data_IF_472154249921
#
_entry.id   IF_472154249921
#
_cell.length_a   1.000
_cell.length_b   1.000
_cell.length_c   1.000
_cell.angle_alpha   90.00
_cell.angle_beta   90.00
_cell.angle_gamma   90.00
#
_symmetry.space_group_name_H-M   'P 1'
#
loop_
_entity.id
_entity.type
_entity.pdbx_description
1 polymer ?
#
# COMPACT_ATOMS: atom_id res chain seq x y z
N UNK A 1 58.55 -27.08 42.62
CA UNK A 1 58.34 -26.01 41.37
C UNK A 1 56.45 -27.42 40.81
N UNK A 2 55.41 -26.03 41.38
CA UNK A 2 54.21 -26.28 40.90
C UNK A 2 53.68 -25.29 39.98
N UNK A 3 53.25 -25.74 38.86
CA UNK A 3 52.53 -25.39 37.62
C UNK A 3 50.61 -24.72 38.53
N UNK A 4 50.63 -23.79 38.42
CA UNK A 4 49.26 -23.22 38.84
C UNK A 4 48.76 -23.61 37.49
N UNK A 5 47.42 -24.21 37.29
CA UNK A 5 46.60 -23.54 36.31
C UNK A 5 45.81 -22.57 36.31
N UNK A 6 46.06 -22.12 35.16
CA UNK A 6 44.85 -21.14 35.38
C UNK A 6 43.81 -21.49 35.02
N UNK A 7 42.73 -21.34 35.59
CA UNK A 7 41.06 -21.32 34.98
C UNK A 7 40.87 -20.21 34.60
N UNK A 8 40.86 -20.51 33.12
CA UNK A 8 39.90 -19.51 32.10
C UNK A 8 38.89 -19.53 32.78
N UNK A 9 38.51 -17.82 32.43
CA UNK A 9 37.36 -17.01 33.24
C UNK A 9 36.34 -17.42 31.74
N UNK A 10 35.08 -18.03 32.00
CA UNK A 10 34.09 -18.06 31.34
C UNK A 10 34.07 -16.80 30.58
N UNK A 11 34.11 -16.42 28.83
CA UNK A 11 34.05 -15.63 27.75
C UNK A 11 32.43 -15.57 28.15
N UNK A 12 31.79 -14.17 28.35
CA UNK A 12 30.72 -13.88 27.98
C UNK A 12 30.38 -13.48 26.94
N UNK A 13 29.56 -14.38 26.11
CA UNK A 13 29.09 -13.99 24.99
C UNK A 13 27.89 -12.73 24.65
N UNK A 14 27.72 -12.81 25.32
CA UNK A 14 26.38 -11.53 25.77
C UNK A 14 26.51 -10.31 25.98
N UNK A 15 25.92 -9.74 24.79
CA UNK A 15 26.06 -8.33 24.95
C UNK A 15 25.88 -7.31 26.93
N UNK A 16 26.19 -6.38 26.64
CA UNK A 16 26.08 -5.93 27.86
C UNK A 16 24.70 -5.36 28.47
N UNK A 17 23.76 -5.04 27.75
CA UNK A 17 21.92 -4.89 27.57
C UNK A 17 21.09 -6.72 27.48
N UNK A 18 22.06 -7.74 27.61
CA UNK A 18 21.21 -9.08 27.59
C UNK A 18 20.96 -9.11 28.64
N UNK A 19 19.86 -8.93 29.09
CA UNK A 19 18.94 -9.95 30.29
C UNK A 19 18.65 -11.26 30.47
N UNK A 20 19.48 -12.14 31.15
CA UNK A 20 19.04 -13.90 31.32
C UNK A 20 17.81 -13.70 32.38
N UNK A 21 16.80 -14.36 31.67
CA UNK A 21 15.99 -14.94 32.57
C UNK A 21 15.74 -16.31 32.22
N UNK A 22 15.80 -17.32 33.62
CA UNK A 22 15.66 -18.86 33.62
C UNK A 22 14.53 -19.36 34.18
N UNK A 23 13.92 -20.71 33.68
CA UNK A 23 12.83 -21.31 33.78
C UNK A 23 11.21 -20.82 33.94
N UNK A 24 10.84 -20.84 35.31
CA UNK A 24 9.45 -19.99 35.47
C UNK A 24 9.38 -18.64 35.22
N UNK A 25 10.63 -18.13 35.76
CA UNK A 25 10.10 -16.43 35.02
C UNK A 25 10.42 -16.50 33.45
N UNK A 26 11.45 -17.19 32.69
CA UNK A 26 11.30 -16.79 31.55
C UNK A 26 9.69 -16.93 31.16
N UNK A 27 9.14 -17.99 31.63
CA UNK A 27 7.70 -18.17 30.79
C UNK A 27 6.87 -16.83 31.53
N UNK A 28 7.16 -16.76 32.61
CA UNK A 28 5.78 -15.75 33.14
C UNK A 28 6.54 -14.51 32.55
N UNK A 29 7.51 -13.71 31.96
CA UNK A 29 8.30 -12.90 31.63
C UNK A 29 7.40 -12.28 29.76
N UNK A 30 7.89 -14.05 29.26
CA UNK A 30 7.39 -13.90 27.91
C UNK A 30 5.75 -13.96 27.58
N UNK A 31 4.84 -14.14 28.31
CA UNK A 31 3.32 -14.40 28.15
C UNK A 31 3.06 -13.09 29.28
N UNK A 32 3.70 -11.81 30.16
CA UNK A 32 3.17 -10.78 30.67
C UNK A 32 3.71 -9.42 29.28
N UNK A 33 4.84 -10.02 28.42
CA UNK A 33 5.28 -9.13 27.34
C UNK A 33 4.53 -9.20 26.12
N UNK A 34 3.85 -10.44 25.88
CA UNK A 34 2.41 -10.52 25.04
C UNK A 34 1.24 -10.17 25.12
N UNK A 35 0.90 -10.48 26.66
CA UNK A 35 -0.63 -9.55 27.35
C UNK A 35 -0.22 -8.14 26.83
N UNK A 36 1.04 -7.85 27.09
CA UNK A 36 1.11 -6.29 27.27
C UNK A 36 0.67 -5.74 26.02
N UNK A 37 0.94 -6.15 24.97
CA UNK A 37 0.77 -5.57 23.68
C UNK A 37 -0.86 -6.07 22.96
N UNK A 38 -0.82 -7.53 23.61
CA UNK A 38 -2.92 -7.73 23.26
C UNK A 38 -3.55 -6.69 24.10
N UNK A 39 -3.51 -6.08 25.41
CA UNK A 39 -3.97 -5.11 26.18
C UNK A 39 -3.77 -3.55 25.60
N UNK A 40 -2.58 -3.34 25.16
CA UNK A 40 -2.69 -2.18 24.37
C UNK A 40 -3.63 -1.66 23.36
N UNK A 41 -4.20 -2.78 23.14
CA UNK A 41 -5.44 -2.93 21.47
C UNK A 41 -6.65 -2.91 21.82
N UNK A 42 -6.82 -3.78 23.08
CA UNK A 42 -8.17 -4.26 23.43
C UNK A 42 -9.09 -3.17 23.52
N UNK A 43 -8.75 -2.26 24.02
CA UNK A 43 -9.46 -0.70 24.26
C UNK A 43 -10.28 0.04 22.66
N UNK A 44 -9.53 -0.86 21.37
CA UNK A 44 -9.92 -0.19 20.18
C UNK A 44 -10.63 -1.14 19.58
N UNK A 45 -11.49 -2.60 20.18
CA UNK A 45 -11.99 -3.86 20.19
C UNK A 45 -13.76 -2.92 20.02
N UNK A 46 -13.94 -2.99 18.59
CA UNK A 46 -15.81 -3.33 18.33
C UNK A 46 -16.56 -1.89 18.44
N UNK A 47 -17.63 -1.24 18.00
CA UNK A 47 -18.34 -0.33 17.73
C UNK A 47 -18.22 0.60 18.85
N UNK A 48 -17.10 0.54 19.61
CA UNK A 48 -17.43 1.45 21.20
C UNK A 48 -15.88 1.53 20.95
N UNK A 49 -15.26 0.99 20.20
CA UNK A 49 -13.71 1.46 20.35
C UNK A 49 -13.08 3.08 20.64
N UNK A 50 -12.13 2.68 21.45
CA UNK A 50 -11.32 3.82 21.58
C UNK A 50 -10.11 4.41 20.33
N UNK A 51 -9.93 5.15 19.86
CA UNK A 51 -8.87 5.83 18.87
C UNK A 51 -7.52 6.15 20.14
N UNK A 52 -6.53 5.76 19.64
CA UNK A 52 -5.19 5.55 20.19
C UNK A 52 -4.77 6.96 19.53
N UNK A 53 -3.98 8.14 20.10
CA UNK A 53 -2.63 9.07 19.78
C UNK A 53 -1.19 8.21 20.00
N UNK A 54 -0.82 8.28 18.79
CA UNK A 54 0.45 7.49 18.44
C UNK A 54 1.53 8.80 18.33
N UNK A 55 2.32 9.24 18.93
CA UNK A 55 3.36 9.89 18.72
C UNK A 55 4.87 9.52 18.84
N UNK A 56 4.98 9.61 17.29
CA UNK A 56 6.46 8.96 16.99
C UNK A 56 7.86 9.27 17.46
N UNK A 57 9.10 9.15 17.36
CA UNK A 57 9.99 10.15 17.71
C UNK A 57 10.78 11.52 16.56
N UNK A 58 9.63 11.51 15.54
CA UNK A 58 9.92 12.31 14.54
C UNK A 58 8.88 13.60 15.41
N UNK A 59 7.91 13.01 16.32
CA UNK A 59 7.24 14.04 15.98
C UNK A 59 5.88 14.32 15.36
N UNK A 60 5.78 13.26 14.53
CA UNK A 60 4.53 12.87 14.20
C UNK A 60 3.32 12.11 14.51
N UNK A 61 1.85 12.53 14.52
CA UNK A 61 1.07 12.16 15.33
C UNK A 61 -0.01 11.00 14.36
N UNK A 62 0.03 9.82 14.75
CA UNK A 62 -1.03 9.22 14.22
C UNK A 62 -2.19 9.02 15.23
N UNK A 63 -3.21 8.75 14.43
CA UNK A 63 -4.66 8.99 15.53
C UNK A 63 -5.45 7.70 14.83
N UNK A 64 -5.73 6.44 15.46
CA UNK A 64 -6.62 5.33 14.77
C UNK A 64 -6.66 4.48 15.74
N UNK A 65 -7.85 3.51 15.52
CA UNK A 65 -8.39 1.83 16.24
C UNK A 65 -8.23 1.10 15.82
N UNK A 66 -7.13 1.03 14.37
CA UNK A 66 -6.73 0.02 13.60
C UNK A 66 -5.79 -1.03 14.61
N UNK A 67 -6.47 -1.78 14.94
CA UNK A 67 -5.23 -3.08 16.00
C UNK A 67 -3.77 -2.74 15.06
N UNK A 68 -3.68 -3.26 14.02
CA UNK A 68 -2.44 -3.33 13.30
C UNK A 68 -1.45 -1.93 13.37
N UNK A 69 -2.19 -1.21 12.40
CA UNK A 69 -1.43 0.28 12.91
C UNK A 69 -1.09 0.53 14.11
N UNK A 70 -1.73 0.31 15.07
CA UNK A 70 -1.17 0.38 16.24
C UNK A 70 0.17 0.03 16.77
N UNK A 71 0.31 -1.74 16.50
CA UNK A 71 1.23 -2.55 16.67
C UNK A 71 2.37 -1.50 16.09
N UNK A 72 2.29 -1.83 14.69
CA UNK A 72 3.40 -1.40 14.18
C UNK A 72 3.92 -0.09 14.53
N UNK A 73 3.35 1.27 14.70
CA UNK A 73 3.34 2.54 15.21
C UNK A 73 4.46 2.54 16.77
N UNK A 74 4.09 0.85 17.25
CA UNK A 74 4.77 0.58 19.24
C UNK A 74 6.17 0.50 18.98
N UNK A 75 7.42 0.91 19.25
CA UNK A 75 8.40 0.28 19.36
C UNK A 75 8.57 -1.16 20.37
N UNK A 76 8.46 -2.09 19.71
CA UNK A 76 8.65 -3.24 20.50
C UNK A 76 9.63 -4.29 19.99
N UNK A 77 10.81 -3.73 21.38
CA UNK A 77 12.34 -4.99 21.76
C UNK A 77 11.67 -6.54 22.00
N UNK A 78 10.72 -6.65 22.50
CA UNK A 78 10.78 -7.81 22.99
C UNK A 78 10.25 -9.05 22.18
N UNK A 79 10.83 -10.19 21.57
CA UNK A 79 10.88 -10.71 20.62
C UNK A 79 9.77 -11.75 20.61
N UNK A 80 9.09 -12.09 22.22
CA UNK A 80 7.62 -12.65 22.47
C UNK A 80 6.48 -11.79 22.06
N UNK A 81 6.57 -9.97 22.49
CA UNK A 81 5.80 -9.62 21.96
C UNK A 81 5.17 -9.60 20.42
N UNK A 82 6.84 -9.42 20.10
CA UNK A 82 7.23 -9.30 17.97
C UNK A 82 5.58 -10.27 17.30
N UNK A 83 5.75 -11.28 18.22
CA UNK A 83 5.44 -12.55 17.87
C UNK A 83 3.43 -12.63 17.78
N UNK A 84 3.52 -11.79 18.63
CA UNK A 84 2.05 -10.41 18.76
C UNK A 84 1.77 -10.11 17.69
N UNK A 85 2.73 -9.01 17.40
CA UNK A 85 2.16 -8.52 15.88
C UNK A 85 1.96 -9.16 14.86
N UNK A 86 3.12 -10.16 14.61
CA UNK A 86 2.89 -11.03 13.72
C UNK A 86 1.51 -11.46 13.05
N UNK A 87 1.10 -11.98 14.57
CA UNK A 87 -0.70 -12.81 14.27
C UNK A 87 -1.41 -11.34 13.70
N UNK A 88 -1.08 -10.16 14.52
CA UNK A 88 -2.08 -9.15 13.62
C UNK A 88 -1.64 -8.77 12.03
N UNK A 89 -0.37 -8.68 11.85
CA UNK A 89 -0.02 -8.67 10.30
C UNK A 89 -0.75 -9.79 9.58
N UNK A 90 -0.24 -11.16 10.18
CA UNK A 90 -0.87 -12.15 9.18
C UNK A 90 -2.59 -12.02 9.14
N UNK A 91 -3.05 -11.94 9.98
CA UNK A 91 -4.58 -11.74 10.21
C UNK A 91 -5.45 -10.25 8.74
N UNK A 92 -4.00 -9.35 8.59
CA UNK A 92 -4.47 -8.51 8.17
C UNK A 92 -4.26 -8.92 6.82
N UNK A 93 -3.47 -9.53 6.08
CA UNK A 93 -2.57 -10.15 4.68
C UNK A 93 -4.20 -10.75 4.66
N UNK A 94 -4.04 -11.81 5.62
CA UNK A 94 -4.89 -13.21 4.88
C UNK A 94 -6.81 -12.76 5.36
N UNK A 95 -7.44 -11.95 5.88
CA UNK A 95 -8.34 -11.65 5.98
C UNK A 95 -8.95 -10.17 5.79
N UNK A 96 -8.05 -9.29 6.03
CA UNK A 96 -8.07 -7.58 6.00
C UNK A 96 -8.97 -7.27 6.82
N UNK A 97 -9.38 -7.61 7.93
CA UNK A 97 -10.26 -7.49 9.57
C UNK A 97 -10.18 -8.54 10.35
N UNK A 98 -10.65 -7.86 11.16
CA UNK A 98 -10.59 -8.79 12.39
C UNK A 98 -9.08 -8.73 13.19
N UNK A 99 -8.41 -8.09 13.21
CA UNK A 99 -6.92 -8.05 13.75
C UNK A 99 -6.82 -7.63 15.54
N UNK A 100 -7.92 -6.67 15.48
CA UNK A 100 -7.63 -6.47 16.93
C UNK A 100 -8.53 -7.78 18.18
N UNK A 101 -9.48 -8.37 17.16
CA UNK A 101 -10.06 -9.33 17.80
C UNK A 101 -9.22 -10.53 18.21
N UNK A 102 -7.99 -11.04 16.91
CA UNK A 102 -7.12 -12.11 16.69
C UNK A 102 -6.33 -11.77 17.94
N UNK A 103 -5.66 -10.71 17.94
CA UNK A 103 -4.77 -10.26 19.01
C UNK A 103 -5.12 -9.98 20.61
N UNK A 104 -6.50 -9.77 20.61
CA UNK A 104 -7.38 -10.07 21.80
C UNK A 104 -7.35 -11.46 22.48
N UNK A 105 -7.95 -12.42 21.83
CA UNK A 105 -8.39 -13.66 22.09
C UNK A 105 -6.50 -13.83 21.95
N UNK A 106 -5.29 -14.11 21.52
CA UNK A 106 -4.30 -14.21 21.81
C UNK A 106 -3.86 -13.92 22.89
N UNK A 107 -4.00 -12.63 23.38
CA UNK A 107 -3.97 -12.31 24.95
C UNK A 107 -4.88 -12.93 25.91
N UNK A 108 -6.46 -13.26 26.19
CA UNK A 108 -6.55 -13.99 26.34
C UNK A 108 -6.19 -15.95 26.43
N UNK A 109 -5.83 -16.68 25.70
CA UNK A 109 -5.24 -17.76 25.88
C UNK A 109 -4.23 -18.02 26.70
N UNK A 110 -3.38 -16.54 26.44
CA UNK A 110 -2.20 -16.32 27.06
C UNK A 110 -2.23 -16.54 28.64
N UNK A 111 -3.30 -15.72 28.76
CA UNK A 111 -3.83 -15.34 30.36
C UNK A 111 -4.15 -16.47 31.05
N UNK A 112 -4.98 -17.54 30.08
CA UNK A 112 -5.56 -18.43 30.86
C UNK A 112 -4.20 -19.53 30.90
N UNK A 113 -3.55 -19.53 29.92
CA UNK A 113 -2.49 -20.53 30.42
C UNK A 113 -1.57 -20.54 31.16
N UNK A 114 -1.39 -18.86 31.67
CA UNK A 114 -0.78 -18.96 32.61
C UNK A 114 -1.45 -19.01 34.09
N UNK A 115 -2.60 -19.19 34.36
CA UNK A 115 -3.69 -19.40 35.11
C UNK A 115 -3.21 -21.02 35.45
N UNK A 116 -3.48 -21.78 34.34
CA UNK A 116 -3.06 -23.17 34.38
C UNK A 116 -1.52 -23.81 34.60
N UNK A 117 -0.68 -23.09 34.47
CA UNK A 117 0.62 -23.47 35.05
C UNK A 117 1.08 -22.70 36.26
N UNK A 118 0.06 -21.96 36.93
CA UNK A 118 0.29 -22.16 38.13
C UNK A 118 -0.43 -23.03 38.45
N UNK A 119 -1.47 -23.76 38.53
CA UNK A 119 -2.09 -25.10 38.91
C UNK A 119 -1.49 -26.32 38.64
N UNK A 120 -0.22 -26.19 38.11
CA UNK A 120 1.08 -27.06 37.92
C UNK A 120 0.35 -27.98 36.54
N UNK A 121 -0.20 -27.54 35.91
CA UNK A 121 -0.54 -28.10 34.67
C UNK A 121 0.34 -28.35 33.43
N UNK A 122 0.71 -28.95 33.17
CA UNK A 122 1.73 -29.33 32.12
C UNK A 122 1.59 -28.49 30.68
N UNK A 123 2.63 -27.90 30.55
CA UNK A 123 2.02 -27.05 29.30
C UNK A 123 2.08 -27.63 27.75
N UNK A 124 2.47 -28.88 27.81
CA UNK A 124 2.27 -29.82 26.82
C UNK A 124 0.87 -30.14 26.45
N UNK A 125 -0.09 -30.34 27.96
CA UNK A 125 -1.85 -30.44 27.59
C UNK A 125 -2.23 -28.97 27.38
N UNK A 126 -1.86 -27.94 28.00
CA UNK A 126 -2.68 -26.43 27.37
C UNK A 126 -2.38 -26.62 26.01
N UNK A 127 -0.84 -26.75 25.42
CA UNK A 127 -0.73 -26.80 23.96
C UNK A 127 -2.30 -28.11 23.27
N UNK A 128 -1.99 -28.82 23.83
CA UNK A 128 -2.85 -30.09 23.22
C UNK A 128 -4.70 -29.43 23.15
N UNK A 129 -4.66 -28.73 24.66
CA UNK A 129 -6.05 -28.33 24.57
C UNK A 129 -6.70 -26.81 23.20
N UNK A 130 -5.27 -26.21 23.26
CA UNK A 130 -5.59 -25.18 22.51
C UNK A 130 -5.59 -25.72 20.59
N UNK A 131 -4.98 -26.92 20.59
CA UNK A 131 -5.05 -27.72 19.24
C UNK A 131 -6.44 -27.98 18.89
N UNK A 132 -6.93 -28.79 19.89
CA UNK A 132 -8.34 -29.35 20.19
C UNK A 132 -9.28 -28.27 19.81
N UNK A 133 -8.99 -27.11 20.58
CA UNK A 133 -10.36 -26.03 20.26
C UNK A 133 -10.40 -25.53 19.26
N UNK A 134 -8.90 -25.13 18.38
CA UNK A 134 -9.08 -24.48 16.80
C UNK A 134 -9.50 -25.40 16.23
N UNK A 135 -9.43 -26.71 16.46
CA UNK A 135 -9.93 -27.87 15.12
C UNK A 135 -11.66 -27.63 15.31
N UNK A 136 -12.03 -27.22 17.08
CA UNK A 136 -13.75 -27.59 17.24
C UNK A 136 -14.19 -26.58 16.62
N UNK A 137 -13.46 -24.62 16.92
CA UNK A 137 -13.85 -23.44 16.54
C UNK A 137 -13.96 -23.43 15.32
N UNK A 138 -13.21 -24.04 14.56
CA UNK A 138 -13.42 -24.35 13.02
C UNK A 138 -14.73 -24.97 12.67
N UNK A 139 -14.87 -26.35 12.86
CA UNK A 139 -16.00 -26.53 12.50
C UNK A 139 -17.19 -26.10 12.80
N UNK A 140 -17.21 -25.33 14.03
CA UNK A 140 -18.16 -24.50 14.64
C UNK A 140 -18.73 -22.88 13.51
N UNK A 141 -17.38 -22.48 13.54
CA UNK A 141 -17.50 -21.66 12.22
C UNK A 141 -18.15 -21.93 10.90
N UNK A 142 -17.41 -23.42 10.76
CA UNK A 142 -17.96 -23.49 8.96
C UNK A 142 -19.65 -23.86 9.27
N UNK A 143 -20.53 -24.70 10.70
CA UNK A 143 -22.01 -24.71 10.61
C UNK A 143 -22.61 -23.41 11.11
N UNK A 144 -21.85 -22.45 10.93
CA UNK A 144 -22.97 -21.16 11.65
C UNK A 144 -22.46 -20.12 10.49
N UNK A 145 -21.93 -20.59 9.30
CA UNK A 145 -20.99 -19.42 8.17
C UNK A 145 -22.34 -19.79 7.06
N UNK A 146 -22.84 -18.57 7.00
CA UNK A 146 -23.84 -17.88 5.78
C UNK A 146 -23.30 -18.02 4.60
N UNK A 147 -23.41 -18.46 3.17
CA UNK A 147 -23.11 -18.20 2.19
C UNK A 147 -23.52 -16.97 1.54
N UNK A 148 -22.78 -15.50 1.09
CA UNK A 148 -23.01 -14.71 0.33
C UNK A 148 -23.03 -15.16 -1.29
N UNK A 149 -23.83 -14.28 -2.22
CA UNK A 149 -23.33 -14.67 -3.04
C UNK A 149 -22.80 -13.43 -4.19
N UNK A 150 -21.84 -13.97 -4.71
CA UNK A 150 -21.39 -12.09 -5.74
C UNK A 150 -22.12 -11.29 -6.12
N UNK A 151 -23.57 -11.63 -6.38
CA UNK A 151 -24.22 -10.77 -6.49
C UNK A 151 -25.06 -10.28 -5.89
N UNK A 152 -25.51 -10.54 -4.51
CA UNK A 152 -25.68 -10.03 -3.30
C UNK A 152 -25.59 -9.22 -2.71
N UNK A 153 -25.76 -7.65 -3.62
CA UNK A 153 -25.14 -6.38 -3.15
C UNK A 153 -25.64 -6.04 -1.96
N UNK A 154 -26.83 -6.38 -1.28
CA UNK A 154 -27.39 -6.15 -0.01
C UNK A 154 -26.57 -6.73 0.88
N UNK A 155 -26.36 -7.34 1.01
CA UNK A 155 -25.30 -8.45 2.08
C UNK A 155 -23.70 -8.13 1.95
N UNK A 156 -23.49 -7.96 0.80
CA UNK A 156 -22.06 -7.52 0.37
C UNK A 156 -22.06 -5.54 1.19
N UNK A 157 -22.74 -5.29 0.68
CA UNK A 157 -22.79 -3.87 1.80
C UNK A 157 -22.78 -4.14 3.12
N UNK A 158 -23.41 -4.89 3.48
CA UNK A 158 -23.80 -5.25 5.27
C UNK A 158 -22.39 -5.32 5.74
N UNK A 159 -21.96 -6.39 4.93
CA UNK A 159 -20.29 -6.92 5.14
C UNK A 159 -19.08 -5.59 4.86
N UNK A 160 -19.23 -5.00 4.28
CA UNK A 160 -18.16 -3.46 3.74
C UNK A 160 -18.64 -2.54 4.82
N UNK A 161 -19.95 -2.61 5.45
CA UNK A 161 -20.10 -1.47 6.49
C UNK A 161 -19.79 -1.68 7.60
N UNK A 162 -20.03 -2.70 8.51
CA UNK A 162 -19.49 -3.79 9.07
C UNK A 162 -18.29 -3.84 9.59
N UNK A 163 -17.48 -3.52 8.70
CA UNK A 163 -16.11 -3.94 8.46
C UNK A 163 -15.45 -2.56 9.09
N UNK A 164 -16.26 -1.39 8.26
CA UNK A 164 -16.08 0.32 8.72
C UNK A 164 -16.78 0.69 10.00
N UNK A 165 -17.20 -0.27 10.52
CA UNK A 165 -18.46 0.14 12.18
C UNK A 165 -16.64 0.78 12.91
N UNK A 166 -17.21 1.95 13.43
CA UNK A 166 -16.41 2.48 14.19
C UNK A 166 -14.85 2.87 13.72
N UNK A 167 -14.45 2.42 12.43
CA UNK A 167 -13.57 3.42 11.79
C UNK A 167 -13.83 4.42 11.53
N UNK A 168 -13.42 5.87 11.38
CA UNK A 168 -13.79 7.38 10.79
C UNK A 168 -15.15 7.15 9.96
N UNK A 169 -15.42 6.77 9.26
CA UNK A 169 -16.10 6.55 8.29
C UNK A 169 -17.76 6.83 8.82
N UNK A 170 -18.31 6.46 9.69
CA UNK A 170 -19.49 6.58 10.19
C UNK A 170 -21.07 7.27 9.52
N UNK A 171 -20.18 8.86 9.56
CA UNK A 171 -21.34 9.24 8.98
C UNK A 171 -21.72 9.37 7.16
N UNK A 172 -20.73 8.37 6.83
CA UNK A 172 -21.03 8.47 5.14
C UNK A 172 -20.63 7.01 5.05
N UNK A 173 -20.81 6.15 5.78
CA UNK A 173 -20.48 4.65 5.78
C UNK A 173 -21.01 3.87 4.25
N UNK A 174 -22.60 4.36 4.37
CA UNK A 174 -24.06 3.45 3.62
C UNK A 174 -23.35 4.14 2.03
N UNK A 175 -22.61 5.10 1.94
CA UNK A 175 -22.39 5.82 0.60
C UNK A 175 -20.81 4.93 0.31
N UNK A 176 -20.16 4.66 1.64
CA UNK A 176 -18.31 4.12 1.12
C UNK A 176 -18.57 2.87 0.76
N UNK A 177 -19.73 1.57 1.34
CA UNK A 177 -19.77 0.72 1.84
C UNK A 177 -20.62 0.43 0.35
N UNK A 178 -21.27 0.92 -0.50
CA UNK A 178 -22.04 1.07 -1.73
C UNK A 178 -20.70 0.87 -2.88
N UNK A 179 -19.80 2.20 -2.58
CA UNK A 179 -18.73 2.35 -3.47
C UNK A 179 -17.54 1.45 -3.80
N UNK A 180 -17.28 0.82 -2.86
CA UNK A 180 -16.69 -1.01 -2.66
C UNK A 180 -17.44 -1.78 -3.55
N UNK A 181 -18.92 -2.19 -2.95
CA UNK A 181 -19.41 -3.13 -3.81
C UNK A 181 -19.19 -3.03 -5.24
N UNK A 182 -19.80 -1.93 -5.79
CA UNK A 182 -19.47 -1.15 -6.87
C UNK A 182 -18.74 -1.59 -7.43
N UNK A 183 -16.88 -1.24 -6.66
CA UNK A 183 -15.93 -1.42 -7.28
C UNK A 183 -15.33 -3.00 -7.27
N UNK A 184 -15.49 -3.55 -6.57
CA UNK A 184 -15.07 -4.68 -6.23
C UNK A 184 -15.81 -5.62 -7.34
N UNK A 185 -17.32 -5.16 -7.64
CA UNK A 185 -18.35 -6.61 -8.98
C UNK A 185 -17.68 -5.41 -10.15
N UNK A 186 -17.60 -4.47 -10.77
CA UNK A 186 -16.53 -4.29 -11.50
C UNK A 186 -15.28 -5.03 -11.99
N UNK A 187 -15.02 -4.95 -10.77
CA UNK A 187 -13.28 -6.07 -11.18
C UNK A 187 -13.14 -7.40 -11.27
N UNK A 188 -14.41 -7.78 -10.80
CA UNK A 188 -14.88 -9.26 -10.40
C UNK A 188 -15.18 -9.77 -11.90
N UNK A 189 -14.17 -11.06 -12.41
CA UNK A 189 -14.35 -11.86 -13.98
C UNK A 189 -14.76 -13.18 -13.50
N UNK A 190 -15.82 -13.69 -13.90
CA UNK A 190 -16.28 -15.04 -14.35
C UNK A 190 -15.03 -15.89 -14.68
N UNK A 191 -14.46 -16.88 -14.44
CA UNK A 191 -13.70 -17.70 -14.66
C UNK A 191 -14.56 -19.06 -15.44
N UNK A 192 -13.83 -19.38 -16.11
CA UNK A 192 -14.40 -20.38 -17.48
C UNK A 192 -14.54 -21.78 -16.40
N UNK A 193 -14.67 -22.40 -14.99
CA UNK A 193 -15.22 -22.91 -14.24
C UNK A 193 -16.46 -22.36 -13.24
N UNK A 194 -17.04 -21.04 -13.70
CA UNK A 194 -18.04 -20.98 -12.95
C UNK A 194 -18.09 -20.32 -11.74
N UNK A 195 -16.53 -19.87 -11.50
CA UNK A 195 -16.03 -18.90 -9.98
C UNK A 195 -15.83 -18.15 -10.22
N UNK A 196 -16.27 -17.02 -9.36
CA UNK A 196 -15.81 -15.41 -9.44
C UNK A 196 -14.08 -14.82 -8.95
N UNK A 197 -13.82 -14.49 -9.64
CA UNK A 197 -12.25 -13.94 -9.25
C UNK A 197 -12.03 -12.64 -9.15
N UNK A 198 -11.87 -11.70 -8.08
CA UNK A 198 -11.63 -10.62 -7.92
C UNK A 198 -10.29 -10.20 -8.18
N UNK A 199 -9.80 -9.29 -9.03
CA UNK A 199 -8.33 -8.71 -9.09
C UNK A 199 -8.40 -7.29 -8.67
N UNK A 200 -7.98 -7.14 -7.38
CA UNK A 200 -8.00 -6.51 -6.60
C UNK A 200 -6.90 -5.35 -6.88
N UNK A 201 -5.78 -6.12 -7.74
CA UNK A 201 -4.83 -5.04 -8.66
C UNK A 201 -5.42 -4.21 -9.42
N UNK A 202 -6.48 -4.28 -9.60
CA UNK A 202 -7.74 -3.33 -10.71
C UNK A 202 -8.02 -2.36 -10.11
N UNK A 203 -8.11 -2.17 -8.77
CA UNK A 203 -8.66 -1.39 -8.02
C UNK A 203 -7.26 -0.61 -7.48
N UNK A 204 -7.81 0.75 -7.76
CA UNK A 204 -6.86 1.91 -7.34
C UNK A 204 -7.37 2.73 -5.82
N UNK A 205 -6.92 2.96 -4.88
CA UNK A 205 -7.75 4.10 -4.05
C UNK A 205 -6.82 5.22 -4.56
N UNK A 206 -7.25 6.67 -4.25
CA UNK A 206 -7.04 7.94 -4.57
C UNK A 206 -7.27 8.69 -3.58
N UNK A 207 -6.77 9.39 -3.02
CA UNK A 207 -7.51 10.21 -1.79
C UNK A 207 -7.04 11.67 -2.01
N UNK A 208 -8.15 12.56 -1.44
CA UNK A 208 -7.86 14.23 -1.60
C UNK A 208 -8.56 14.77 -0.77
N UNK A 209 -7.75 16.15 0.04
CA UNK A 209 -8.18 16.60 0.98
C UNK A 209 -9.37 17.78 0.47
N UNK A 210 -9.34 18.38 1.25
CA UNK A 210 -10.57 19.91 1.10
C UNK A 210 -11.90 19.53 0.91
N UNK A 211 -12.49 18.34 0.18
CA UNK A 211 -14.26 17.82 0.64
C UNK A 211 -14.81 17.09 1.37
N UNK A 212 -15.87 16.91 1.12
CA UNK A 212 -16.58 15.71 2.48
C UNK A 212 -16.42 14.51 1.84
N UNK A 213 -16.17 13.31 2.87
CA UNK A 213 -16.13 12.18 2.36
C UNK A 213 -17.29 11.47 1.44
N UNK A 214 -18.46 12.19 1.84
CA UNK A 214 -19.78 11.65 0.85
C UNK A 214 -19.45 12.30 -0.49
N UNK A 215 -18.72 13.74 -0.98
CA UNK A 215 -18.33 13.44 -1.92
C UNK A 215 -17.10 12.48 -2.86
N UNK A 216 -16.44 11.39 -1.95
CA UNK A 216 -16.30 10.32 -2.57
C UNK A 216 -17.00 10.02 -3.96
N UNK A 217 -15.89 8.91 -4.76
CA UNK A 217 -16.68 8.68 -6.02
C UNK A 217 -15.74 7.80 -6.69
N UNK A 218 -16.68 6.84 -7.64
CA UNK A 218 -15.97 5.38 -8.14
C UNK A 218 -15.54 5.80 -9.48
N UNK A 219 -14.41 6.10 -10.05
CA UNK A 219 -14.20 6.49 -11.48
C UNK A 219 -13.46 5.05 -12.08
N UNK A 220 -14.55 4.95 -13.55
CA UNK A 220 -13.93 3.97 -14.40
C UNK A 220 -12.36 4.80 -15.25
N UNK A 221 -11.43 4.27 -14.57
CA UNK A 221 -9.98 3.86 -15.31
C UNK A 221 -8.96 4.67 -14.17
N UNK A 222 -8.43 5.02 -14.38
CA UNK A 222 -7.00 6.04 -13.35
C UNK A 222 -7.15 7.14 -13.21
N UNK A 223 -7.18 7.52 -11.80
CA UNK A 223 -6.97 8.97 -11.36
C UNK A 223 -5.32 9.35 -10.84
N UNK A 224 -5.01 9.97 -11.09
CA UNK A 224 -3.01 10.69 -11.00
C UNK A 224 -3.44 11.89 -10.50
N UNK A 225 -2.59 11.90 -9.43
CA UNK A 225 -2.73 13.40 -8.42
C UNK A 225 -1.13 14.13 -8.64
N UNK A 226 -0.88 14.19 -9.66
CA UNK A 226 -0.05 14.66 -10.28
C UNK A 226 0.19 16.03 -11.08
N UNK A 227 1.17 17.00 -11.48
CA UNK A 227 0.78 18.14 -12.34
C UNK A 227 1.74 17.76 -13.60
N UNK A 228 1.39 18.06 -14.71
CA UNK A 228 2.50 18.35 -15.86
C UNK A 228 3.71 19.05 -16.19
N UNK A 229 4.88 18.79 -16.08
CA UNK A 229 6.15 19.38 -15.83
C UNK A 229 6.55 20.52 -16.61
N UNK A 230 4.97 21.17 -17.55
CA UNK A 230 5.73 22.54 -18.47
C UNK A 230 4.40 23.02 -18.33
N UNK A 231 4.00 24.45 -17.86
CA UNK A 231 2.61 25.17 -17.93
C UNK A 231 2.31 24.90 -19.46
N UNK A 232 2.61 24.86 -20.14
CA UNK A 232 1.71 24.95 -21.93
C UNK A 232 2.05 23.93 -22.43
N UNK A 233 1.94 22.79 -22.05
CA UNK A 233 1.63 21.42 -22.41
C UNK A 233 -0.11 21.49 -22.17
N UNK A 234 -0.50 20.61 -23.58
CA UNK A 234 -2.00 20.69 -23.72
C UNK A 234 -2.04 19.04 -22.05
N UNK A 235 -3.33 19.48 -21.81
CA UNK A 235 -3.74 18.53 -20.49
C UNK A 235 -5.12 18.03 -21.15
N UNK A 236 -5.48 18.16 -22.09
CA UNK A 236 -7.20 17.27 -22.41
C UNK A 236 -6.80 16.42 -23.78
N UNK A 237 -7.08 15.58 -24.06
CA UNK A 237 -7.16 14.50 -25.05
C UNK A 237 -8.52 13.35 -25.05
N UNK A 238 -9.29 13.63 -25.69
CA UNK A 238 -10.22 12.46 -26.19
C UNK A 238 -9.84 11.33 -26.60
N UNK A 239 -8.79 11.20 -27.35
CA UNK A 239 -8.23 9.71 -27.23
C UNK A 239 -6.01 10.89 -27.87
N UNK A 240 -5.71 9.76 -27.16
CA UNK A 240 -4.02 9.74 -26.60
C UNK A 240 -3.32 8.93 -26.64
N UNK A 241 -2.57 8.43 -27.64
CA UNK A 241 -1.78 7.30 -27.77
C UNK A 241 -0.39 7.92 -26.40
N UNK A 242 -0.51 6.81 -25.56
CA UNK A 242 -0.15 7.56 -24.14
C UNK A 242 1.82 6.17 -24.10
N UNK A 243 2.53 7.20 -23.81
CA UNK A 243 3.86 6.31 -23.12
C UNK A 243 3.95 6.55 -22.09
N UNK A 244 4.41 4.43 -21.51
CA UNK A 244 4.25 4.57 -19.63
C UNK A 244 6.20 4.24 -19.93
N UNK A 245 6.52 5.54 -19.10
CA UNK A 245 8.04 5.27 -19.02
C UNK A 245 9.05 4.94 -17.92
N UNK A 246 9.62 3.89 -18.00
CA UNK A 246 10.51 3.73 -16.17
C UNK A 246 11.93 3.89 -16.77
N UNK A 247 12.28 5.04 -17.80
CA UNK A 247 13.81 6.02 -17.83
C UNK A 247 13.35 7.17 -17.40
N UNK A 248 14.81 7.76 -17.00
CA UNK A 248 14.51 9.18 -16.82
C UNK A 248 14.88 9.77 -18.19
N UNK A 249 14.45 10.50 -18.61
CA UNK A 249 14.99 12.04 -19.74
C UNK A 249 15.71 12.53 -19.31
N UNK A 250 16.72 12.11 -18.83
CA UNK A 250 17.86 13.05 -18.69
C UNK A 250 19.32 12.66 -19.15
N UNK A 251 20.05 13.35 -18.89
CA UNK A 251 21.41 13.31 -19.11
C UNK A 251 22.24 11.78 -18.41
N UNK A 252 22.24 10.83 -19.25
CA UNK A 252 23.04 9.64 -18.82
C UNK A 252 25.06 10.44 -18.12
N UNK A 253 25.18 10.99 -16.99
CA UNK A 253 26.53 10.76 -16.69
C UNK A 253 27.01 9.05 -16.69
N UNK A 254 28.62 9.43 -18.16
CA UNK A 254 28.91 8.42 -18.34
C UNK A 254 29.37 7.93 -16.71
N UNK A 255 28.72 6.65 -16.81
CA UNK A 255 29.63 5.73 -15.29
C UNK A 255 30.88 4.95 -15.92
N UNK A 256 31.94 6.30 -16.30
CA UNK A 256 33.24 6.36 -16.14
C UNK A 256 33.85 6.90 -15.11
N UNK A 257 34.56 6.85 -14.51
CA UNK A 257 35.99 7.29 -13.52
C UNK A 257 36.95 8.51 -14.28
N UNK A 258 35.94 8.48 -15.28
CA UNK A 258 37.14 9.82 -16.47
C UNK A 258 36.54 11.03 -16.69
N UNK A 259 37.63 11.68 -15.15
CA UNK A 259 37.46 12.68 -15.05
C UNK A 259 37.91 13.64 -16.49
N UNK A 260 36.78 14.21 -16.95
CA UNK A 260 36.65 15.22 -18.18
C UNK A 260 37.24 16.22 -17.61
N UNK A 261 38.65 16.66 -17.80
CA UNK A 261 38.97 18.08 -17.90
C UNK A 261 38.57 18.94 -18.66
N UNK A 262 37.74 19.65 -18.31
CA UNK A 262 37.56 21.06 -19.24
C UNK A 262 38.09 21.79 -18.85
N UNK A 263 39.37 22.12 -20.03
CA UNK A 263 40.44 23.11 -19.73
C UNK A 263 39.73 24.68 -20.73
N UNK A 264 39.26 24.71 -21.52
CA UNK A 264 39.03 25.57 -22.58
C UNK A 264 37.58 25.73 -22.16
N UNK A 265 36.54 27.17 -22.55
CA UNK A 265 35.67 27.96 -22.77
C UNK A 265 34.61 26.96 -24.22
N UNK A 266 36.01 26.57 -25.00
CA UNK A 266 35.30 25.93 -26.62
C UNK A 266 34.97 24.37 -25.94
N UNK A 267 35.80 23.77 -25.12
CA UNK A 267 35.37 22.08 -24.64
C UNK A 267 33.80 22.56 -23.72
N UNK A 268 33.74 23.16 -22.84
CA UNK A 268 32.88 23.43 -22.15
C UNK A 268 31.58 23.67 -23.28
N UNK A 269 31.17 24.60 -24.28
CA UNK A 269 30.82 24.57 -24.69
C UNK A 269 30.57 23.58 -25.64
N UNK A 270 31.41 22.51 -26.25
CA UNK A 270 31.46 21.29 -26.77
C UNK A 270 30.28 20.19 -25.73
N UNK A 271 30.51 20.20 -24.55
CA UNK A 271 30.08 19.52 -24.02
C UNK A 271 28.93 19.57 -23.37
N UNK A 272 28.21 20.88 -23.55
CA UNK A 272 27.05 21.47 -23.40
C UNK A 272 25.99 21.17 -24.86
N UNK A 273 26.77 21.21 -26.21
CA UNK A 273 25.99 21.57 -27.24
C UNK A 273 25.70 19.73 -27.36
N UNK A 274 26.55 18.60 -26.64
CA UNK A 274 26.49 17.28 -27.03
C UNK A 274 25.10 16.62 -25.61
N UNK A 275 25.04 17.16 -24.95
CA UNK A 275 24.13 17.08 -24.06
C UNK A 275 22.84 17.50 -24.34
N UNK A 276 22.82 18.73 -24.88
CA UNK A 276 21.59 19.47 -25.46
C UNK A 276 20.83 18.13 -26.82
N UNK A 277 22.04 17.91 -27.72
CA UNK A 277 21.57 16.89 -28.75
C UNK A 277 21.04 15.90 -28.21
N UNK A 278 21.76 15.55 -27.59
CA UNK A 278 21.11 13.81 -26.40
C UNK A 278 19.90 13.86 -25.99
N UNK A 279 19.22 15.29 -25.26
CA UNK A 279 18.37 15.30 -24.55
C UNK A 279 16.93 15.55 -25.73
N UNK A 280 17.92 16.26 -26.83
CA UNK A 280 16.83 16.10 -28.33
C UNK A 280 16.61 15.16 -28.67
N UNK A 281 17.54 14.53 -28.92
CA UNK A 281 16.96 13.07 -29.67
C UNK A 281 16.48 11.90 -29.03
N UNK A 282 16.16 11.97 -27.45
CA UNK A 282 15.81 11.28 -26.58
C UNK A 282 13.93 11.64 -27.08
N UNK A 283 13.86 13.06 -27.17
CA UNK A 283 12.33 13.54 -27.62
C UNK A 283 12.09 13.39 -28.65
N UNK A 284 12.70 13.38 -29.44
CA UNK A 284 12.60 13.25 -31.14
C UNK A 284 12.11 11.92 -30.93
N UNK A 285 13.05 10.79 -30.19
CA UNK A 285 12.64 9.20 -29.99
C UNK A 285 10.91 8.96 -30.07
N UNK A 286 10.60 9.79 -28.48
CA UNK A 286 9.50 9.81 -28.01
C UNK A 286 8.14 10.63 -29.48
N UNK A 287 8.59 11.74 -29.82
CA UNK A 287 7.42 12.13 -30.88
C UNK A 287 7.59 11.19 -31.99
N UNK A 288 8.31 10.84 -32.22
CA UNK A 288 8.67 9.58 -33.74
C UNK A 288 7.81 8.82 -33.07
N UNK A 289 7.75 8.06 -32.01
CA UNK A 289 7.05 7.00 -31.60
C UNK A 289 5.42 6.96 -32.28
N UNK A 290 4.84 8.53 -31.90
CA UNK A 290 3.44 8.89 -32.10
C UNK A 290 2.74 9.47 -30.59
N UNK A 291 3.54 9.72 -29.59
CA UNK A 291 2.74 9.89 -28.55
C UNK A 291 2.74 10.86 -27.80
N UNK A 292 1.09 11.11 -27.69
CA UNK A 292 0.34 12.40 -27.20
C UNK A 292 0.73 12.41 -25.63
N UNK A 293 0.72 11.46 -25.27
CA UNK A 293 1.15 11.55 -23.39
C UNK A 293 2.08 10.94 -22.64
N UNK A 294 3.23 11.02 -21.51
CA UNK A 294 4.21 10.70 -21.20
C UNK A 294 4.24 10.84 -19.89
N UNK A 295 3.67 8.91 -19.28
CA UNK A 295 3.72 8.83 -17.87
C UNK A 295 5.21 8.30 -17.49
N UNK A 296 6.06 9.26 -16.91
CA UNK A 296 7.14 8.86 -16.85
C UNK A 296 7.47 8.96 -15.20
N UNK A 297 8.07 7.53 -14.60
CA UNK A 297 8.32 7.29 -13.38
C UNK A 297 9.57 7.80 -12.88
N UNK A 298 10.36 8.53 -13.93
CA UNK A 298 11.52 8.91 -13.18
C UNK A 298 11.76 10.19 -13.25
N UNK A 299 12.81 11.28 -13.19
CA UNK A 299 12.73 12.40 -13.80
C UNK A 299 12.89 12.64 -15.04
N UNK A 300 12.44 14.06 -15.40
CA UNK A 300 12.71 14.65 -16.55
C UNK A 300 13.24 15.88 -17.12
N UNK A 301 14.34 15.95 -17.55
CA UNK A 301 14.98 17.27 -17.55
C UNK A 301 14.47 18.55 -18.12
N UNK A 302 15.08 19.92 -17.71
CA UNK A 302 14.08 20.97 -17.86
C UNK A 302 14.29 20.91 -19.22
N UNK A 303 15.00 20.94 -19.73
CA UNK A 303 15.18 21.31 -21.20
C UNK A 303 14.41 20.18 -22.12
N UNK A 304 14.25 19.30 -21.56
CA UNK A 304 13.52 18.24 -22.57
C UNK A 304 12.06 18.35 -22.16
N UNK A 305 11.44 19.02 -20.52
CA UNK A 305 10.42 19.24 -20.59
C UNK A 305 10.05 20.36 -21.76
N UNK A 306 11.22 21.62 -22.22
CA UNK A 306 10.69 22.49 -22.42
C UNK A 306 10.20 21.98 -24.21
N UNK A 307 11.02 21.11 -24.76
CA UNK A 307 11.34 20.39 -25.71
C UNK A 307 9.53 19.36 -26.28
N UNK A 308 9.74 18.82 -24.77
CA UNK A 308 8.15 18.27 -25.48
C UNK A 308 6.81 19.13 -25.30
N UNK A 309 7.05 20.25 -24.80
CA UNK A 309 5.81 20.85 -24.68
C UNK A 309 5.60 21.59 -26.23
N UNK A 310 6.87 22.02 -26.69
CA UNK A 310 7.11 22.55 -27.78
C UNK A 310 6.35 21.90 -29.16
N UNK A 311 6.39 20.38 -28.76
CA UNK A 311 6.06 19.23 -30.09
C UNK A 311 4.71 19.06 -29.14
N UNK A 312 3.99 19.93 -28.40
CA UNK A 312 2.59 19.27 -27.57
C UNK A 312 2.59 18.56 -27.04
N UNK A 313 3.36 17.41 -26.31
CA UNK A 313 3.33 16.80 -25.54
C UNK A 313 2.88 17.00 -24.05
N UNK A 314 1.95 15.99 -23.58
CA UNK A 314 1.72 16.06 -22.26
C UNK A 314 2.82 15.07 -21.61
N UNK A 315 3.72 15.61 -20.88
CA UNK A 315 4.62 14.89 -19.79
C UNK A 315 4.24 15.08 -18.26
N UNK A 316 4.26 14.05 -17.70
CA UNK A 316 4.11 13.60 -16.14
C UNK A 316 4.96 12.94 -15.76
N UNK A 317 5.93 13.83 -14.41
CA UNK A 317 7.24 13.25 -13.88
C UNK A 317 6.87 12.54 -12.76
N UNK A 318 7.67 11.46 -12.16
CA UNK A 318 7.95 10.64 -10.65
C UNK A 318 6.83 10.03 -10.87
N UNK A 319 5.77 9.74 -11.45
CA UNK A 319 5.17 8.52 -11.60
C UNK A 319 5.08 7.42 -10.47
N UNK A 320 4.13 6.94 -9.66
CA UNK A 320 4.72 5.80 -8.59
C UNK A 320 4.81 4.86 -9.78
N UNK A 321 5.41 3.75 -9.22
CA UNK A 321 5.54 1.91 -9.86
C UNK A 321 4.20 2.10 -9.79
N UNK A 322 3.32 1.92 -9.35
CA UNK A 322 2.27 1.43 -8.84
C UNK A 322 0.98 1.66 -9.78
N UNK A 323 0.93 3.43 -10.24
CA UNK A 323 0.45 3.82 -11.12
C UNK A 323 0.77 3.76 -12.04
N UNK A 324 2.10 3.28 -12.60
CA UNK A 324 2.83 3.20 -13.92
C UNK A 324 1.74 1.32 -14.19
N UNK A 325 2.16 0.62 -13.66
CA UNK A 325 1.12 -0.67 -13.78
C UNK A 325 -0.14 -0.83 -13.74
N UNK A 326 -1.08 0.26 -12.69
CA UNK A 326 -2.05 0.44 -13.17
C UNK A 326 -2.41 0.95 -14.50
N UNK A 327 -1.84 2.13 -15.00
CA UNK A 327 -1.83 2.86 -16.23
C UNK A 327 -2.03 1.86 -17.45
N UNK A 328 -1.03 1.04 -17.50
CA UNK A 328 -1.01 -0.20 -18.18
C UNK A 328 -1.55 -1.11 -18.57
N UNK A 329 -2.73 -1.27 -17.08
CA UNK A 329 -3.71 -2.35 -17.34
C UNK A 329 -5.22 -1.52 -17.65
N UNK A 330 -5.27 0.05 -17.74
CA UNK A 330 -6.13 0.35 -17.69
C UNK A 330 -5.96 0.90 -19.48
N UNK A 331 -5.34 1.21 -20.03
CA UNK A 331 -4.51 1.57 -21.09
C UNK A 331 -4.04 0.94 -22.44
N UNK A 332 -3.75 -0.24 -21.51
CA UNK A 332 -2.91 -1.88 -22.58
C UNK A 332 -1.55 -0.70 -22.76
N UNK A 333 -1.01 -1.34 -24.20
CA UNK A 333 0.28 -0.86 -24.20
C UNK A 333 1.53 -1.97 -22.93
N UNK A 334 2.69 -1.23 -23.11
CA UNK A 334 3.82 -1.77 -22.52
C UNK A 334 4.69 -0.95 -21.91
N UNK A 335 5.13 -1.24 -20.58
CA UNK A 335 6.03 -0.25 -19.96
C UNK A 335 7.38 -0.14 -20.10
N UNK A 336 7.87 0.21 -21.21
CA UNK A 336 8.94 1.50 -21.90
C UNK A 336 10.25 1.35 -20.93
N UNK A 337 11.63 0.72 -20.98
CA UNK A 337 12.73 0.64 -19.99
C UNK A 337 13.90 1.58 -20.84
N UNK A 338 13.73 2.04 -21.88
CA UNK A 338 14.81 2.51 -22.56
C UNK A 338 14.28 3.17 -23.92
N UNK A 339 14.21 4.60 -23.88
CA UNK A 339 13.58 5.32 -24.68
C UNK A 339 14.55 5.28 -26.25
N UNK A 340 15.27 4.20 -26.28
CA UNK A 340 15.89 4.23 -27.70
C UNK A 340 14.77 3.05 -28.53
N UNK A 341 14.44 2.38 -27.47
CA UNK A 341 13.80 1.09 -28.30
C UNK A 341 12.52 1.47 -28.22
N UNK A 342 11.81 2.55 -28.09
CA UNK A 342 10.18 3.34 -28.16
C UNK A 342 10.02 2.93 -29.29
N UNK A 343 8.66 2.05 -29.59
CA UNK A 343 7.77 2.13 -30.94
C UNK A 343 5.99 2.74 -30.68
N UNK A 344 5.60 2.76 -31.73
CA UNK A 344 4.32 2.78 -31.60
C UNK A 344 3.03 1.89 -31.52
N UNK A 345 3.92 0.50 -31.19
CA UNK A 345 3.68 -0.89 -31.14
C UNK A 345 3.16 -1.12 -28.76
N UNK A 346 4.54 0.26 -28.71
CA UNK A 346 4.27 0.29 -27.12
C UNK A 346 3.41 0.86 -26.14
N UNK A 347 2.43 1.50 -27.04
CA UNK A 347 1.41 2.99 -26.42
C UNK A 347 0.43 1.99 -26.14
N UNK A 348 -0.22 2.60 -25.34
CA UNK A 348 -1.44 2.38 -24.60
C UNK A 348 -2.71 3.73 -25.32
N UNK A 349 -3.50 3.21 -25.56
CA UNK A 349 -4.94 4.06 -25.95
C UNK A 349 -5.60 4.45 -25.10
N UNK A 350 -5.96 5.60 -25.32
CA UNK A 350 -7.58 5.93 -23.91
C UNK A 350 -7.31 8.00 -23.86
N UNK A 351 -8.02 8.08 -23.27
CA UNK A 351 -8.60 9.79 -22.78
C UNK A 351 -7.90 9.82 -21.57
N UNK A 352 -7.52 11.05 -21.98
CA UNK A 352 -6.44 11.67 -20.53
C UNK A 352 -7.21 13.26 -20.57
N UNK A 353 -7.60 13.70 -18.98
CA UNK A 353 -8.27 14.52 -19.30
C UNK A 353 -7.58 15.28 -17.80
N UNK A 354 -7.04 16.94 -18.10
CA UNK A 354 -7.37 17.10 -16.44
C UNK A 354 -8.38 18.02 -15.93
N UNK A 355 -9.01 17.90 -14.82
CA UNK A 355 -9.67 18.62 -14.01
C UNK A 355 -9.10 19.74 -13.20
N UNK A 356 -9.39 20.89 -13.95
CA UNK A 356 -8.35 22.23 -13.06
C UNK A 356 -9.25 22.58 -11.07
N UNK A 357 -10.39 21.78 -11.19
CA UNK A 357 -10.92 22.54 -9.77
C UNK A 357 -9.76 21.33 -9.05
N UNK A 358 -9.89 20.12 -9.02
CA UNK A 358 -9.22 19.05 -8.37
C UNK A 358 -7.54 19.39 -8.61
N UNK A 359 -7.02 19.41 -9.37
CA UNK A 359 -6.01 19.36 -10.39
C UNK A 359 -4.92 17.96 -10.08
N UNK A 360 -6.13 16.99 -10.62
CA UNK A 360 -6.17 15.86 -11.09
C UNK A 360 -6.18 15.18 -12.58
N UNK A 361 -5.59 14.49 -13.01
CA UNK A 361 -5.58 13.73 -14.27
C UNK A 361 -6.73 12.36 -14.16
N UNK A 362 -7.76 12.53 -14.68
CA UNK A 362 -8.67 11.38 -15.11
C UNK A 362 -8.27 10.94 -16.27
N UNK A 363 -7.72 9.11 -16.38
CA UNK A 363 -6.81 8.92 -17.69
C UNK A 363 -8.44 7.09 -17.88
N UNK A 364 -8.78 7.27 -18.92
CA UNK A 364 -10.12 6.21 -19.34
C UNK A 364 -9.35 5.47 -20.47
N UNK A 365 -9.39 4.05 -20.31
CA UNK A 365 -8.39 3.53 -21.50
C UNK A 365 -9.94 3.57 -23.13
N UNK A 366 -9.37 3.04 -23.94
CA UNK A 366 -10.18 3.15 -24.87
C UNK A 366 -10.76 1.42 -24.98
N UNK A 367 -12.51 2.10 -25.63
CA UNK A 367 -13.51 0.76 -25.56
C UNK A 367 -13.90 0.57 -24.31
N UNK A 368 -15.08 -0.67 -24.26
CA UNK A 368 -16.30 -0.49 -23.76
C UNK A 368 -16.33 -1.34 -21.92
N UNK A 369 -14.78 -2.10 -22.23
CA UNK A 369 -13.95 -2.88 -21.49
C UNK A 369 -13.45 -2.47 -19.81
N UNK A 370 -14.05 -2.45 -18.89
CA UNK A 370 -13.59 -1.80 -17.91
C UNK A 370 -12.16 -2.85 -17.41
N UNK A 371 -10.69 -1.79 -17.14
CA UNK A 371 -9.94 -2.77 -17.05
C UNK A 371 -9.09 -2.26 -15.50
N UNK A 372 -10.12 -1.59 -15.36
CA UNK A 372 -9.14 -1.25 -13.88
C UNK A 372 -10.27 0.05 -13.10
N UNK A 373 -10.58 0.59 -12.07
CA UNK A 373 -11.58 1.52 -11.13
C UNK A 373 -10.60 2.20 -10.40
N UNK A 374 -10.82 3.82 -9.48
CA UNK A 374 -10.44 4.17 -9.12
C UNK A 374 -11.47 4.99 -8.19
N UNK A 375 -11.51 4.17 -6.49
CA UNK A 375 -11.73 5.31 -5.55
C UNK A 375 -11.07 6.37 -5.03
N UNK A 376 -12.45 7.57 -5.80
CA UNK A 376 -11.22 8.69 -5.08
C UNK A 376 -12.15 8.90 -3.90
N UNK A 377 -10.98 8.85 -3.07
CA UNK A 377 -11.73 9.26 -1.92
C UNK A 377 -11.72 10.82 -1.16
N UNK A 378 -12.80 11.54 -0.52
CA UNK A 378 -12.14 12.58 0.03
C UNK A 378 -12.32 12.71 1.22
N UNK A 379 -12.14 14.12 1.89
CA UNK A 379 -12.21 14.10 3.23
C UNK A 379 -11.52 15.78 3.85
N UNK A 380 -11.96 15.77 4.76
CA UNK A 380 -11.72 17.65 5.54
C UNK A 380 -10.13 17.73 5.54
N UNK A 381 -9.74 16.54 6.13
CA UNK A 381 -8.35 16.72 6.75
C UNK A 381 -7.84 15.10 6.52
N UNK A 382 -6.04 15.24 6.05
CA UNK A 382 -5.29 14.52 5.70
C UNK A 382 -5.75 13.05 6.72
N UNK A 383 -5.56 13.65 7.88
CA UNK A 383 -6.12 12.32 9.06
C UNK A 383 -7.58 11.80 8.53
N UNK A 384 -8.36 12.39 8.34
CA UNK A 384 -10.00 12.35 8.15
C UNK A 384 -9.62 10.51 6.88
N UNK A 385 -8.48 11.54 5.37
CA UNK A 385 -8.70 10.81 3.77
C UNK A 385 -7.75 9.36 4.53
N UNK A 386 -6.96 9.71 5.35
CA UNK A 386 -6.31 7.96 5.83
C UNK A 386 -6.98 7.02 6.86
N UNK A 387 -8.20 7.09 7.56
CA UNK A 387 -8.68 6.64 8.34
C UNK A 387 -9.68 6.76 7.39
N UNK A 388 -10.46 6.60 6.22
CA UNK A 388 -11.27 6.44 5.27
C UNK A 388 -10.57 5.30 4.34
N UNK A 389 -9.33 5.55 4.08
CA UNK A 389 -8.36 5.04 3.07
C UNK A 389 -8.16 3.64 3.61
N UNK A 390 -8.01 3.25 5.12
CA UNK A 390 -7.69 2.16 5.86
C UNK A 390 -9.28 1.48 6.02
N UNK A 391 -10.56 2.12 6.26
CA UNK A 391 -11.54 1.59 6.34
C UNK A 391 -12.02 0.95 5.22
N UNK A 392 -11.75 1.78 4.00
CA UNK A 392 -12.38 1.25 2.74
C UNK A 392 -11.01 -0.32 1.91
N UNK A 393 -10.15 0.10 2.49
CA UNK A 393 -9.36 -0.95 2.38
C UNK A 393 -9.67 -2.32 3.22
N UNK A 394 -10.07 -2.52 4.11
CA UNK A 394 -10.55 -3.45 4.96
C UNK A 394 -11.95 -3.80 4.14
N UNK A 395 -12.55 -2.70 3.87
CA UNK A 395 -13.83 -3.24 3.47
C UNK A 395 -14.02 -4.12 2.18
N UNK A 396 -13.01 -3.43 1.12
CA UNK A 396 -12.39 -4.11 -0.35
C UNK A 396 -12.00 -5.49 0.22
N UNK A 397 -11.40 -6.30 1.31
CA UNK A 397 -10.53 -7.18 1.26
C UNK A 397 -11.77 -7.98 1.82
N UNK A 398 -12.51 -7.55 2.87
CA UNK A 398 -13.28 -8.53 3.58
C UNK A 398 -14.97 -8.60 2.55
N UNK A 399 -14.57 -8.36 1.08
CA UNK A 399 -15.82 -8.18 -0.17
C UNK A 399 -15.26 -9.19 -0.82
N UNK A 400 -14.12 -9.06 -1.22
CA UNK A 400 -13.96 -9.46 -2.40
C UNK A 400 -13.30 -11.00 -2.03
#
# INVERSE_FOLDING_TARGET
>A
MSQRMQQGQPMIILGEDSQRVQDKDAQQYNISAARSVAEAVRSTLGPKGMDKMLVNSMGDVTITNDGVTILTEMDIDNPTAEMIVEVAETQEDEAGDGTTTAVAIAGELLKNAEDLLEQEIHPTAIIKGFHLASEKAREEVDDIAEAVAPDDEERLKKVAETSMTGKGAELEKDVLAQLVVDAVQQVTVEADDGSHVVDLENVKIETQTGRSAGESDLLVGAVINKNPVHGDMPTNFESADTLLLNEAIEIEEADVDTQVSIETPDQLQNFLDQEEKQLKQKVEKIVDSGADVVFCQKGIDDLAQHYLAKEGVLAIRRTKKSDIKFLKNVLGGSVVSDVDSVTADDLGEGSVRRDDDDELFYVEGAGDEVHGVTLLLRGSTDHVVDELERGINDAIDVVS
#
